data_IF_453701467108
#
_entry.id   IF_453701467108
#
_cell.length_a   1.000
_cell.length_b   1.000
_cell.length_c   1.000
_cell.angle_alpha   90.00
_cell.angle_beta   90.00
_cell.angle_gamma   90.00
#
_symmetry.space_group_name_H-M   'P 1'
#
loop_
_entity.id
_entity.type
_entity.pdbx_description
1 polymer ?
#
# COMPACT_ATOMS: atom_id res chain seq x y z
N UNK A 1 -22.71 17.72 -18.08
CA UNK A 1 -21.64 16.51 -17.70
C UNK A 1 -19.93 17.37 -17.57
N UNK A 2 -19.34 17.58 -16.48
CA UNK A 2 -18.11 17.93 -15.93
C UNK A 2 -17.20 17.50 -17.03
N UNK A 3 -16.67 18.06 -18.17
CA UNK A 3 -15.19 17.16 -18.95
C UNK A 3 -13.87 17.21 -17.64
N UNK A 4 -13.87 17.65 -16.94
CA UNK A 4 -12.60 17.58 -15.74
C UNK A 4 -13.18 15.92 -15.27
N UNK A 5 -14.18 15.80 -14.55
CA UNK A 5 -14.12 14.22 -14.46
C UNK A 5 -13.77 13.51 -15.42
N UNK A 6 -14.57 12.99 -16.35
CA UNK A 6 -14.11 12.37 -17.26
C UNK A 6 -12.57 11.89 -17.20
N UNK A 7 -11.32 13.25 -17.38
CA UNK A 7 -10.72 12.91 -18.45
C UNK A 7 -9.19 12.74 -16.87
N UNK A 8 -9.67 12.58 -16.03
CA UNK A 8 -8.69 12.57 -14.78
C UNK A 8 -8.82 10.79 -14.61
N UNK A 9 -9.96 10.06 -15.32
CA UNK A 9 -10.43 8.64 -15.11
C UNK A 9 -9.41 7.59 -15.67
N UNK A 10 -8.94 7.63 -16.87
CA UNK A 10 -8.16 7.18 -17.35
C UNK A 10 -6.79 6.40 -16.96
N UNK A 11 -6.35 7.12 -16.03
CA UNK A 11 -4.89 6.57 -15.69
C UNK A 11 -4.99 7.23 -13.76
N UNK A 12 -5.52 5.94 -13.29
CA UNK A 12 -5.21 5.78 -12.13
C UNK A 12 -4.79 4.36 -11.88
N UNK A 13 -2.96 3.99 -11.65
CA UNK A 13 -2.50 2.82 -11.59
C UNK A 13 -3.22 1.94 -10.51
N UNK A 14 -3.70 0.69 -10.36
CA UNK A 14 -3.95 -0.32 -9.57
C UNK A 14 -3.30 -0.86 -8.37
N UNK A 15 -1.70 -0.39 -8.75
CA UNK A 15 -0.54 -0.80 -7.91
C UNK A 15 -0.83 -0.42 -6.47
N UNK A 16 -1.09 -2.01 -5.89
CA UNK A 16 -1.71 -1.94 -4.36
C UNK A 16 -0.30 -0.91 -3.90
N UNK A 17 -0.42 0.30 -2.95
CA UNK A 17 0.10 1.03 -2.60
C UNK A 17 1.07 0.39 -1.36
N UNK A 18 2.23 0.28 -1.89
CA UNK A 18 3.43 -0.53 -1.29
C UNK A 18 3.78 0.71 0.02
N UNK A 19 3.27 0.41 1.10
CA UNK A 19 3.75 0.95 2.53
C UNK A 19 5.25 0.07 2.65
N UNK A 20 5.90 0.86 2.28
CA UNK A 20 7.36 0.60 3.17
C UNK A 20 7.50 1.00 4.72
N UNK A 21 6.82 0.23 5.78
CA UNK A 21 7.06 0.69 6.60
C UNK A 21 8.27 0.19 7.34
N UNK A 22 9.20 1.78 7.27
CA UNK A 22 10.45 1.52 8.06
C UNK A 22 10.63 2.61 8.67
N UNK A 23 11.24 2.65 9.91
CA UNK A 23 12.47 2.36 10.45
C UNK A 23 13.13 1.73 11.23
N UNK A 24 12.68 0.41 11.26
CA UNK A 24 13.60 -0.59 11.52
C UNK A 24 14.05 -1.57 11.27
N UNK A 25 13.59 -2.23 9.84
CA UNK A 25 14.17 -2.71 9.17
C UNK A 25 15.71 -2.97 8.29
N UNK A 26 16.27 -4.11 8.42
CA UNK A 26 17.70 -3.85 7.44
C UNK A 26 17.41 -3.50 5.61
N UNK A 27 18.09 -2.60 5.40
CA UNK A 27 18.24 -2.72 3.74
C UNK A 27 18.43 -3.66 2.83
N UNK A 28 17.66 -3.33 1.88
CA UNK A 28 17.57 -4.67 0.70
C UNK A 28 18.95 -4.91 0.57
N UNK A 29 20.22 -4.25 0.11
CA UNK A 29 21.35 -4.00 -0.18
C UNK A 29 22.13 -4.69 0.84
N UNK A 30 21.88 -4.41 2.09
CA UNK A 30 22.39 -5.11 3.60
C UNK A 30 22.51 -6.84 3.38
N UNK A 31 20.68 -7.05 3.27
CA UNK A 31 20.33 -8.34 3.43
C UNK A 31 21.20 -9.15 1.98
N UNK A 32 21.28 -8.48 1.07
CA UNK A 32 21.76 -9.17 -0.21
C UNK A 32 23.23 -9.32 -0.12
N UNK A 33 23.92 -8.15 0.53
CA UNK A 33 25.61 -8.52 1.04
C UNK A 33 25.87 -9.46 2.20
N UNK A 34 25.09 -9.87 2.73
CA UNK A 34 25.00 -10.81 3.93
C UNK A 34 25.42 -12.35 3.08
N UNK A 35 24.06 -12.01 2.23
CA UNK A 35 23.80 -13.60 1.59
C UNK A 35 24.92 -13.62 1.01
N UNK A 36 25.52 -13.11 -0.26
CA UNK A 36 26.41 -13.00 -0.48
C UNK A 36 27.80 -13.40 0.05
N UNK A 37 27.84 -12.84 1.04
CA UNK A 37 28.74 -13.30 1.83
C UNK A 37 28.58 -14.86 2.64
N UNK A 38 27.57 -15.10 3.24
CA UNK A 38 27.31 -16.81 3.10
C UNK A 38 27.18 -17.63 1.80
N UNK A 39 27.00 -17.41 0.42
CA UNK A 39 27.15 -18.20 -0.54
C UNK A 39 28.84 -18.43 -0.53
N UNK A 40 29.66 -17.49 -0.30
CA UNK A 40 30.95 -17.33 -0.71
C UNK A 40 31.70 -18.38 0.35
N UNK A 41 31.09 -18.66 1.99
CA UNK A 41 31.36 -19.82 2.46
C UNK A 41 31.65 -19.66 3.84
N UNK A 42 31.02 -18.18 4.17
CA UNK A 42 30.86 -18.02 5.58
C UNK A 42 30.15 -18.28 6.56
N UNK A 43 30.13 -18.57 7.78
CA UNK A 43 29.29 -19.69 8.59
C UNK A 43 27.92 -18.42 8.90
N UNK A 44 26.84 -18.57 9.44
CA UNK A 44 25.80 -18.00 10.21
C UNK A 44 26.33 -17.56 10.95
N UNK A 45 27.01 -17.49 12.08
CA UNK A 45 27.71 -17.94 13.35
C UNK A 45 28.90 -16.29 12.79
N UNK A 46 29.85 -16.37 12.35
CA UNK A 46 30.58 -15.72 11.97
C UNK A 46 29.93 -14.08 11.46
N UNK A 47 29.04 -14.67 10.78
CA UNK A 47 28.34 -13.28 9.79
C UNK A 47 27.30 -12.51 11.38
N UNK A 48 26.59 -12.92 12.34
CA UNK A 48 26.28 -13.16 13.10
C UNK A 48 26.98 -11.97 13.86
N UNK A 49 27.85 -12.62 14.52
CA UNK A 49 28.96 -11.57 15.32
C UNK A 49 29.51 -10.43 14.21
N UNK A 50 29.77 -10.73 13.12
CA UNK A 50 30.79 -10.04 12.19
C UNK A 50 29.66 -8.10 11.76
N UNK A 51 28.06 -8.95 11.67
CA UNK A 51 26.95 -7.72 11.54
C UNK A 51 26.17 -7.34 12.42
N UNK A 52 26.79 -8.02 13.95
CA UNK A 52 25.96 -8.22 15.33
C UNK A 52 24.18 -7.97 15.13
N UNK A 53 23.98 -9.04 14.10
CA UNK A 53 22.66 -9.27 13.73
C UNK A 53 22.13 -11.07 13.94
N UNK A 54 21.56 -11.07 14.94
CA UNK A 54 21.08 -12.59 15.35
C UNK A 54 21.27 -13.73 13.95
N UNK A 55 21.58 -14.66 14.04
CA UNK A 55 21.51 -16.33 13.08
C UNK A 55 20.15 -16.31 12.52
N UNK A 56 19.22 -16.00 13.39
CA UNK A 56 18.13 -16.42 13.15
C UNK A 56 17.30 -15.60 11.92
N UNK A 57 17.88 -14.01 11.68
CA UNK A 57 17.69 -13.04 11.17
C UNK A 57 18.54 -13.36 9.33
N UNK A 58 19.49 -14.00 9.70
CA UNK A 58 20.50 -14.81 8.22
C UNK A 58 19.72 -15.93 7.65
N UNK A 59 18.82 -16.76 8.94
CA UNK A 59 18.39 -17.71 8.47
C UNK A 59 16.81 -17.47 7.71
N UNK A 60 16.39 -16.23 8.65
CA UNK A 60 15.22 -15.79 7.66
C UNK A 60 15.25 -14.99 6.34
N UNK A 61 16.61 -14.64 5.74
CA UNK A 61 16.78 -13.99 4.70
C UNK A 61 16.98 -15.11 3.58
N UNK A 62 17.71 -16.13 3.99
CA UNK A 62 18.16 -16.82 3.07
C UNK A 62 16.83 -17.77 2.90
N UNK A 63 15.57 -18.17 3.72
CA UNK A 63 14.17 -18.57 3.05
C UNK A 63 13.66 -17.82 2.12
N UNK A 64 13.33 -16.04 2.70
CA UNK A 64 12.68 -15.20 2.06
C UNK A 64 13.75 -13.75 2.03
N UNK A 65 14.78 -13.78 1.11
CA UNK A 65 15.54 -13.10 0.43
C UNK A 65 14.82 -11.57 0.43
N UNK A 66 13.93 -11.80 -0.38
CA UNK A 66 13.05 -10.42 -0.65
C UNK A 66 11.96 -10.33 1.01
N UNK A 67 11.98 -8.97 0.78
CA UNK A 67 10.86 -7.90 1.96
C UNK A 67 9.87 -8.69 2.01
N UNK A 68 8.72 -8.94 2.58
CA UNK A 68 7.39 -9.21 2.63
C UNK A 68 6.75 -7.88 2.61
N UNK A 69 6.49 -8.07 1.01
CA UNK A 69 5.56 -6.15 1.32
C UNK A 69 3.96 -6.56 1.98
N UNK A 70 3.29 -6.05 3.12
CA UNK A 70 2.05 -6.26 3.64
C UNK A 70 1.17 -5.50 2.70
N UNK A 71 0.60 -6.48 2.17
CA UNK A 71 -0.49 -6.22 1.48
C UNK A 71 -2.00 -5.84 2.00
N UNK A 72 -1.86 -6.17 3.02
CA UNK A 72 -2.79 -5.87 3.46
C UNK A 72 -3.82 -4.30 3.81
N UNK A 73 -5.14 -4.27 2.83
CA UNK A 73 -6.20 -3.45 3.10
C UNK A 73 -6.53 -4.01 2.59
N UNK A 74 -7.97 -4.59 3.52
CA UNK A 74 -9.29 -5.00 3.13
C UNK A 74 -10.04 -3.54 3.55
N UNK A 75 -10.75 -2.86 2.58
CA UNK A 75 -11.97 -2.12 3.13
C UNK A 75 -13.35 -2.82 3.27
N UNK A 76 -14.28 -2.16 3.94
CA UNK A 76 -15.38 -2.66 4.16
C UNK A 76 -15.85 -2.26 2.62
N UNK A 77 -15.58 -0.95 2.34
CA UNK A 77 -15.98 -0.59 1.42
C UNK A 77 -15.62 -1.10 -0.40
N UNK A 78 -16.47 -1.81 -0.94
CA UNK A 78 -16.06 -1.78 -2.39
C UNK A 78 -16.01 -0.64 -3.37
N UNK A 79 -14.49 -0.48 -3.92
CA UNK A 79 -14.11 0.57 -4.29
C UNK A 79 -14.76 0.94 -5.68
N UNK A 80 -15.16 -0.38 -6.43
CA UNK A 80 -15.84 -0.06 -7.57
C UNK A 80 -17.41 0.38 -7.62
N UNK A 81 -18.16 0.10 -6.43
CA UNK A 81 -19.60 0.30 -6.21
C UNK A 81 -19.83 1.73 -6.27
N UNK A 82 -18.11 2.13 -5.31
CA UNK A 82 -18.16 3.20 -5.14
C UNK A 82 -17.68 4.43 -5.89
N UNK A 83 -16.70 3.80 -6.95
CA UNK A 83 -17.02 4.56 -8.96
C UNK A 83 -17.82 5.08 -9.48
N UNK A 84 -18.79 3.86 -9.76
CA UNK A 84 -20.25 4.16 -10.35
C UNK A 84 -21.18 5.14 -9.25
N UNK A 85 -21.47 4.71 -8.03
CA UNK A 85 -22.06 6.05 -7.19
C UNK A 85 -21.48 7.13 -7.43
N UNK A 86 -20.20 7.61 -7.45
CA UNK A 86 -19.85 8.69 -8.31
C UNK A 86 -19.94 9.52 -9.07
N UNK A 87 -20.18 8.55 -10.22
CA UNK A 87 -20.65 8.77 -11.65
C UNK A 87 -22.53 9.16 -11.76
N UNK A 88 -23.17 8.48 -11.40
CA UNK A 88 -24.55 8.29 -10.89
C UNK A 88 -25.13 10.09 -10.44
N UNK A 89 -24.29 9.96 -9.69
CA UNK A 89 -24.44 11.48 -8.23
C UNK A 89 -23.33 12.34 -7.72
N UNK A 90 -22.37 12.59 -8.94
CA UNK A 90 -21.43 13.50 -9.04
C UNK A 90 -21.63 14.43 -8.01
N UNK A 91 -23.23 15.33 -7.72
CA UNK A 91 -23.06 16.50 -6.72
C UNK A 91 -23.54 15.75 -5.47
N UNK A 92 -23.76 14.30 -4.92
CA UNK A 92 -23.80 13.77 -3.68
C UNK A 92 -22.72 13.97 -2.68
N UNK A 93 -23.25 14.69 -1.48
CA UNK A 93 -22.29 14.77 -0.27
C UNK A 93 -21.62 13.17 0.27
N UNK A 94 -20.60 13.55 0.93
CA UNK A 94 -20.18 12.35 1.40
C UNK A 94 -20.66 11.54 2.71
N UNK A 95 -21.77 11.84 3.38
CA UNK A 95 -22.81 11.83 4.11
C UNK A 95 -23.86 10.84 3.21
N UNK A 96 -24.42 11.48 2.36
CA UNK A 96 -25.48 10.74 1.46
C UNK A 96 -25.22 9.53 0.97
N UNK A 97 -23.66 9.37 0.29
CA UNK A 97 -23.20 8.29 0.21
C UNK A 97 -22.82 7.06 1.05
N UNK A 98 -22.64 7.81 2.42
CA UNK A 98 -22.11 6.97 3.45
C UNK A 98 -23.31 6.30 4.14
N UNK A 99 -24.68 6.99 3.62
CA UNK A 99 -25.75 6.16 3.75
C UNK A 99 -26.57 4.98 2.62
N UNK A 100 -26.04 5.10 1.56
CA UNK A 100 -26.07 4.41 0.53
C UNK A 100 -25.06 3.31 0.81
N UNK A 101 -23.87 2.69 1.04
CA UNK A 101 -22.83 2.33 1.16
C UNK A 101 -23.25 1.69 3.11
N UNK A 102 -24.26 2.07 3.47
CA UNK A 102 -24.24 1.45 4.97
C UNK A 102 -22.52 1.97 6.15
N UNK A 103 -22.38 2.88 5.71
CA UNK A 103 -20.75 3.16 6.52
C UNK A 103 -20.49 4.61 7.55
N UNK A 104 -19.70 5.11 7.79
CA UNK A 104 -19.22 6.15 7.75
C UNK A 104 -18.80 7.15 7.05
N UNK A 105 -19.13 8.38 7.04
CA UNK A 105 -18.17 9.76 6.54
C UNK A 105 -17.30 9.71 5.85
N UNK A 106 -16.42 9.44 7.35
CA UNK A 106 -15.06 9.21 7.12
C UNK A 106 -14.51 8.03 6.38
N UNK A 107 -15.24 7.01 6.26
CA UNK A 107 -14.96 5.90 5.44
C UNK A 107 -15.05 5.64 4.01
N UNK A 108 -16.29 6.80 3.47
CA UNK A 108 -16.14 7.41 2.21
C UNK A 108 -15.22 8.23 1.98
N UNK A 109 -14.69 9.06 2.97
CA UNK A 109 -13.87 10.52 2.51
C UNK A 109 -12.59 9.69 2.40
N UNK A 110 -12.37 8.48 3.02
CA UNK A 110 -10.67 7.83 3.12
C UNK A 110 -10.87 7.01 1.69
N UNK A 111 -12.15 6.38 1.42
CA UNK A 111 -12.36 6.00 -0.01
C UNK A 111 -12.13 6.33 -0.89
N UNK A 112 -12.35 7.33 -1.02
CA UNK A 112 -12.51 8.45 -2.09
C UNK A 112 -11.19 8.89 -2.53
N UNK A 113 -10.38 9.49 -1.08
CA UNK A 113 -8.60 9.42 -1.41
C UNK A 113 -8.08 8.90 -1.78
N UNK A 114 -8.42 6.76 -1.82
CA UNK A 114 -7.54 6.21 -2.24
C UNK A 114 -7.67 6.70 -4.03
N UNK A 115 -9.14 6.14 -4.62
CA UNK A 115 -9.40 7.03 -5.60
C UNK A 115 -9.08 8.17 -6.43
N UNK A 116 -8.21 8.45 -5.34
CA UNK A 116 -7.60 10.05 -5.88
C UNK A 116 -8.45 10.59 -6.22
N UNK A 117 -9.75 10.60 -6.13
CA UNK A 117 -11.17 11.44 -6.86
C UNK A 117 -11.28 12.59 -5.75
N UNK A 118 -11.18 13.84 -6.29
CA UNK A 118 -11.10 15.32 -5.59
C UNK A 118 -11.96 16.40 -6.40
N UNK A 119 -12.97 16.42 -6.29
CA UNK A 119 -13.82 17.40 -6.76
C UNK A 119 -13.83 18.78 -6.16
N UNK A 120 -13.53 20.34 -7.11
CA UNK A 120 -13.37 21.03 -6.12
C UNK A 120 -14.92 21.73 -6.59
N UNK A 121 -15.53 22.14 -5.82
CA UNK A 121 -17.02 23.14 -6.34
C UNK A 121 -16.25 24.24 -6.77
N UNK A 122 -17.07 24.39 -7.97
CA UNK A 122 -17.14 26.01 -8.62
C UNK A 122 -18.14 26.57 -7.79
N UNK A 123 -17.99 27.65 -7.67
CA UNK A 123 -18.73 28.95 -7.02
C UNK A 123 -19.40 29.37 -8.70
#
# INVERSE_FOLDING_TARGET
MNAIIVMFWEYIPTEPKICYNTPMAYSDDFRQQVLRQLNCGKTYRQLAEEYNISTRTILNWKANPDRKVRTSYTSKIDLEKLRQDVLDYPDAYQRERATRFNCTDRAIAKALKRLKLTRKKSD
#
